data_IF_705133538710
#
_entry.id   IF_705133538710
#
_cell.length_a   1.000
_cell.length_b   1.000
_cell.length_c   1.000
_cell.angle_alpha   90.00
_cell.angle_beta   90.00
_cell.angle_gamma   90.00
#
_symmetry.space_group_name_H-M   'P 1'
#
loop_
_entity.id
_entity.type
_entity.pdbx_description
1 polymer ?
#
# COMPACT_ATOMS: atom_id res chain seq x y z
N UNK A 1 -51.34 10.03 41.87
CA UNK A 1 -51.29 9.83 40.53
C UNK A 1 -49.49 9.85 40.37
N UNK A 2 -49.22 8.41 40.11
CA UNK A 2 -47.94 7.92 39.27
C UNK A 2 -46.40 9.26 39.47
N UNK A 3 -46.12 9.51 40.51
CA UNK A 3 -44.62 10.14 40.24
C UNK A 3 -43.40 8.94 40.32
N UNK A 4 -43.10 7.83 40.17
CA UNK A 4 -42.38 6.83 39.75
C UNK A 4 -42.70 6.89 38.20
N UNK A 5 -43.51 7.09 37.44
CA UNK A 5 -43.32 6.90 36.03
C UNK A 5 -42.05 7.76 35.11
N UNK A 6 -42.42 9.12 35.80
CA UNK A 6 -41.21 9.91 35.22
C UNK A 6 -40.36 9.84 35.70
N UNK A 7 -39.65 9.08 36.97
CA UNK A 7 -38.16 8.87 37.01
C UNK A 7 -37.45 7.62 36.25
N UNK A 8 -38.53 6.43 35.78
CA UNK A 8 -38.27 5.37 34.86
C UNK A 8 -37.89 5.87 33.43
N UNK A 9 -39.16 6.97 33.56
CA UNK A 9 -38.88 7.39 31.79
C UNK A 9 -37.69 8.25 31.59
N UNK A 10 -36.88 8.57 32.44
CA UNK A 10 -35.81 9.56 32.48
C UNK A 10 -34.35 9.03 31.86
N UNK A 11 -34.48 7.70 32.83
CA UNK A 11 -33.75 6.71 32.91
C UNK A 11 -33.01 6.09 31.46
N UNK A 12 -34.33 5.58 31.02
CA UNK A 12 -34.47 4.67 29.57
C UNK A 12 -33.82 5.60 28.39
N UNK A 13 -34.34 6.89 28.72
CA UNK A 13 -33.73 7.83 27.46
C UNK A 13 -32.55 8.28 28.00
N UNK A 14 -31.93 8.15 28.42
CA UNK A 14 -30.23 8.29 29.24
C UNK A 14 -29.64 7.03 28.82
N UNK A 15 -30.34 5.80 28.91
CA UNK A 15 -29.78 4.57 28.20
C UNK A 15 -29.74 4.54 27.55
N UNK A 16 -30.86 4.94 26.70
CA UNK A 16 -30.94 4.68 24.67
C UNK A 16 -30.04 6.00 24.45
N UNK A 17 -30.04 7.03 24.85
CA UNK A 17 -29.05 7.86 24.35
C UNK A 17 -27.47 7.39 24.35
N UNK A 18 -26.89 6.76 25.30
CA UNK A 18 -25.66 6.52 25.80
C UNK A 18 -25.44 4.77 24.57
N UNK A 19 -26.48 4.02 24.75
CA UNK A 19 -26.25 3.15 23.93
C UNK A 19 -26.18 3.17 22.30
N UNK A 20 -26.84 4.62 21.99
CA UNK A 20 -27.09 5.47 20.67
C UNK A 20 -25.64 5.73 20.31
N UNK A 21 -24.81 6.11 21.39
CA UNK A 21 -23.78 6.90 21.09
C UNK A 21 -22.47 5.79 21.40
N UNK A 22 -22.68 4.53 21.60
CA UNK A 22 -21.64 3.68 21.61
C UNK A 22 -22.36 3.04 20.26
N UNK A 23 -23.27 2.48 19.97
CA UNK A 23 -23.56 2.29 18.29
C UNK A 23 -23.04 3.25 17.23
N UNK A 24 -22.81 4.61 17.22
CA UNK A 24 -22.60 5.68 16.61
C UNK A 24 -20.81 5.56 16.55
N UNK A 25 -19.81 5.27 17.86
CA UNK A 25 -18.59 5.08 18.23
C UNK A 25 -17.97 3.90 17.23
N UNK A 26 -18.99 2.57 17.14
CA UNK A 26 -18.44 1.42 16.42
C UNK A 26 -18.56 1.49 14.75
N UNK A 27 -19.49 2.32 14.13
CA UNK A 27 -19.75 1.98 13.01
C UNK A 27 -19.49 3.44 12.28
N UNK A 28 -17.93 3.68 11.89
CA UNK A 28 -17.65 4.50 10.38
C UNK A 28 -16.69 5.05 10.93
N UNK A 29 -15.49 4.35 11.75
CA UNK A 29 -14.20 5.14 11.61
C UNK A 29 -13.23 4.35 10.44
N UNK A 30 -13.45 4.62 9.21
CA UNK A 30 -12.12 4.53 8.42
C UNK A 30 -11.07 4.82 9.60
N UNK A 31 -10.13 4.23 9.38
CA UNK A 31 -8.76 4.18 10.48
C UNK A 31 -7.99 4.53 9.18
N UNK A 32 -8.28 5.72 8.94
CA UNK A 32 -6.92 6.71 8.19
C UNK A 32 -5.42 6.23 8.71
N UNK A 33 -4.81 5.81 8.55
CA UNK A 33 -3.38 5.60 8.93
C UNK A 33 -2.81 6.88 8.67
N UNK A 34 -2.14 7.71 9.89
CA UNK A 34 -1.58 9.12 10.17
C UNK A 34 -0.57 8.72 9.27
N UNK A 35 -0.23 9.42 8.33
CA UNK A 35 1.35 9.66 7.53
C UNK A 35 2.71 9.58 8.44
N UNK A 36 3.44 8.79 7.58
CA UNK A 36 4.62 8.40 8.25
C UNK A 36 5.48 9.30 7.63
N UNK A 37 5.25 10.15 7.11
CA UNK A 37 6.41 11.30 6.46
C UNK A 37 7.32 10.77 5.07
N UNK A 38 7.24 9.52 4.81
CA UNK A 38 7.98 9.31 3.76
C UNK A 38 7.34 9.05 2.61
N UNK A 39 7.95 10.05 1.93
CA UNK A 39 7.32 10.06 0.24
C UNK A 39 7.76 8.82 -0.96
N UNK A 40 6.53 8.74 -1.45
CA UNK A 40 6.55 7.38 -2.17
C UNK A 40 6.46 7.83 -4.11
N UNK A 41 7.65 8.36 -4.71
CA UNK A 41 6.72 8.45 -5.75
C UNK A 41 6.88 7.18 -7.11
N UNK A 42 5.72 7.26 -7.58
CA UNK A 42 5.10 6.04 -8.37
C UNK A 42 4.96 6.72 -9.48
N UNK A 43 5.75 6.36 -11.08
CA UNK A 43 5.81 6.20 -12.25
C UNK A 43 4.80 5.15 -12.54
N UNK A 44 4.12 5.89 -13.61
CA UNK A 44 2.97 4.79 -14.31
C UNK A 44 2.81 5.21 -15.44
N UNK A 45 1.65 4.58 -16.34
CA UNK A 45 1.44 5.10 -17.38
C UNK A 45 -0.04 5.16 -16.60
N UNK A 46 -0.98 6.51 -17.48
CA UNK A 46 -2.08 7.11 -16.81
C UNK A 46 -3.53 6.28 -17.18
N UNK A 47 -3.04 5.41 -18.37
CA UNK A 47 -4.18 4.26 -18.56
C UNK A 47 -4.22 3.07 -17.85
N UNK A 48 -2.92 3.09 -16.78
CA UNK A 48 -3.01 2.00 -16.01
C UNK A 48 -3.64 1.44 -15.05
N UNK A 49 -4.80 0.83 -14.90
CA UNK A 49 -5.83 0.40 -13.70
C UNK A 49 -5.29 -0.01 -12.52
N UNK A 50 -4.53 -0.45 -12.53
CA UNK A 50 -3.91 -1.69 -11.63
C UNK A 50 -3.00 -0.66 -10.57
N UNK A 51 -1.96 -0.03 -11.90
CA UNK A 51 -1.35 0.62 -10.71
C UNK A 51 -1.62 1.62 -10.14
N UNK A 52 -2.91 2.35 -10.68
CA UNK A 52 -3.98 3.45 -9.69
C UNK A 52 -4.02 3.22 -8.86
N UNK A 53 -4.99 1.76 -8.57
CA UNK A 53 -5.41 0.99 -7.42
C UNK A 53 -4.08 0.69 -6.51
N UNK A 54 -2.84 0.59 -6.71
CA UNK A 54 -1.71 0.04 -6.17
C UNK A 54 -0.73 1.62 -5.87
N UNK A 55 -1.16 3.00 -6.21
CA UNK A 55 -0.85 4.14 -5.64
C UNK A 55 -1.98 4.51 -4.87
N UNK A 56 -3.17 3.99 -4.54
CA UNK A 56 -4.28 3.85 -3.24
C UNK A 56 -4.14 3.39 -2.43
N UNK A 57 -3.55 1.99 -2.38
CA UNK A 57 -3.30 1.08 -1.48
C UNK A 57 -1.88 1.70 -0.98
N UNK A 58 -0.35 2.21 -1.52
CA UNK A 58 0.55 2.74 -0.65
C UNK A 58 -0.04 3.72 -0.11
N UNK A 59 -0.71 4.52 -0.13
CA UNK A 59 -1.49 5.61 0.56
C UNK A 59 -2.18 5.32 1.91
N UNK A 60 -2.91 3.90 1.55
CA UNK A 60 -3.36 3.54 2.37
C UNK A 60 -2.73 3.12 3.62
N UNK A 61 -1.58 2.76 3.40
CA UNK A 61 -0.69 2.15 4.30
C UNK A 61 0.13 3.27 5.16
N UNK A 62 -0.25 4.68 5.14
CA UNK A 62 0.36 5.96 5.42
C UNK A 62 1.00 6.44 4.57
N UNK A 63 2.07 6.15 3.48
CA UNK A 63 2.91 7.11 2.52
C UNK A 63 2.72 7.92 1.92
N UNK A 64 3.42 9.19 2.01
CA UNK A 64 3.01 10.48 0.79
C UNK A 64 3.29 9.94 -0.37
N UNK A 65 2.23 9.54 -1.35
CA UNK A 65 2.73 9.10 -2.36
C UNK A 65 2.10 10.51 -3.17
N UNK A 66 3.24 10.42 -4.35
CA UNK A 66 3.49 11.27 -5.37
C UNK A 66 3.26 10.92 -6.95
N UNK A 67 2.59 10.65 -7.66
CA UNK A 67 2.07 9.86 -8.65
C UNK A 67 2.33 10.41 -10.12
N UNK A 68 3.54 10.37 -10.52
CA UNK A 68 3.74 10.84 -11.85
C UNK A 68 3.67 9.84 -13.30
N UNK A 69 2.67 10.66 -13.60
CA UNK A 69 2.29 9.63 -15.34
C UNK A 69 3.38 9.93 -16.62
N UNK A 70 3.69 8.70 -16.80
CA UNK A 70 4.94 9.22 -17.86
C UNK A 70 4.49 8.25 -19.26
N UNK A 71 4.63 8.77 -20.41
CA UNK A 71 3.90 7.92 -22.01
C UNK A 71 4.94 7.01 -21.90
N UNK A 72 6.32 6.97 -21.70
CA UNK A 72 6.92 5.34 -21.62
C UNK A 72 7.53 4.80 -20.46
N UNK A 73 7.33 4.01 -20.01
CA UNK A 73 7.70 3.43 -18.51
C UNK A 73 9.29 3.04 -19.02
N UNK A 74 9.22 2.42 -20.04
CA UNK A 74 10.86 2.04 -20.26
C UNK A 74 12.21 2.91 -20.45
N UNK A 75 11.83 3.97 -20.56
CA UNK A 75 13.06 4.76 -20.18
C UNK A 75 13.05 5.10 -18.46
N UNK A 76 11.82 5.21 -17.94
CA UNK A 76 12.40 5.86 -16.61
C UNK A 76 12.99 4.12 -16.07
N UNK A 77 12.12 2.92 -16.39
CA UNK A 77 13.09 1.81 -15.71
C UNK A 77 14.59 1.64 -16.64
N UNK A 78 14.68 2.29 -17.06
CA UNK A 78 16.22 2.09 -17.31
C UNK A 78 16.79 3.04 -16.99
N UNK A 79 16.59 4.56 -16.44
CA UNK A 79 17.04 5.48 -15.93
C UNK A 79 17.25 4.71 -14.41
N UNK A 80 16.11 3.86 -13.69
CA UNK A 80 16.18 3.73 -12.33
C UNK A 80 16.98 2.61 -12.23
N UNK A 81 17.69 1.45 -13.73
CA UNK A 81 18.28 0.69 -12.86
C UNK A 81 17.63 -0.80 -12.98
N UNK A 82 16.12 -0.85 -13.54
CA UNK A 82 15.31 -2.04 -13.14
C UNK A 82 15.97 -3.17 -14.29
N UNK A 83 16.37 -4.27 -14.35
CA UNK A 83 16.54 -5.51 -14.68
C UNK A 83 15.16 -5.78 -15.67
N UNK A 84 15.35 -6.24 -17.14
CA UNK A 84 14.06 -6.67 -17.74
C UNK A 84 13.60 -7.77 -17.09
N UNK A 85 14.25 -8.85 -16.33
CA UNK A 85 13.41 -10.03 -15.71
C UNK A 85 12.38 -9.49 -14.72
N UNK A 86 12.60 -8.43 -13.93
CA UNK A 86 12.11 -8.06 -12.89
C UNK A 86 11.11 -6.77 -13.50
N UNK A 87 10.74 -6.39 -15.16
CA UNK A 87 9.73 -5.71 -14.99
C UNK A 87 8.34 -5.81 -14.77
N UNK A 88 7.30 -4.65 -14.60
CA UNK A 88 6.24 -4.70 -14.46
C UNK A 88 5.54 -3.49 -14.69
N UNK A 89 4.31 -3.37 -14.56
CA UNK A 89 3.46 -2.58 -14.88
C UNK A 89 3.84 -0.74 -14.19
N UNK A 90 4.83 -0.41 -13.15
CA UNK A 90 5.39 0.51 -12.69
C UNK A 90 6.55 0.56 -11.98
N UNK A 91 6.90 1.67 -11.41
CA UNK A 91 7.84 1.86 -10.82
C UNK A 91 7.44 2.79 -9.54
N UNK A 92 7.96 2.18 -8.52
CA UNK A 92 8.33 3.50 -7.24
C UNK A 92 9.60 3.87 -7.02
N UNK A 93 9.91 4.94 -6.75
CA UNK A 93 10.86 5.61 -5.64
C UNK A 93 10.65 5.75 -3.86
N UNK A 94 11.34 5.36 -3.65
CA UNK A 94 10.94 5.81 -1.58
C UNK A 94 12.43 5.26 -0.60
N UNK A 95 12.27 6.12 0.10
CA UNK A 95 13.71 6.10 0.77
C UNK A 95 15.07 5.69 0.04
N UNK A 96 15.25 6.55 -1.22
CA UNK A 96 16.45 6.21 -2.12
C UNK A 96 16.27 4.77 -2.58
N UNK A 97 15.58 3.78 -2.20
CA UNK A 97 15.48 2.44 -3.15
C UNK A 97 14.32 2.83 -4.27
N UNK A 98 14.89 1.91 -5.29
CA UNK A 98 13.56 1.33 -6.38
C UNK A 98 12.53 0.12 -6.29
N UNK A 99 11.34 0.50 -6.02
CA UNK A 99 10.31 -0.95 -5.57
C UNK A 99 9.53 -1.14 -7.01
N UNK A 100 10.15 -1.91 -7.70
CA UNK A 100 9.29 -2.55 -9.22
C UNK A 100 7.99 -3.57 -9.15
N UNK A 101 7.16 -2.45 -9.55
CA UNK A 101 5.76 -3.88 -9.85
C UNK A 101 5.26 -3.69 -8.36
N UNK A 102 4.02 -4.52 -8.10
CA UNK A 102 3.02 -4.92 -7.00
C UNK A 102 3.58 -5.59 -5.86
N UNK A 103 4.81 -4.79 -5.74
CA UNK A 103 5.38 -5.57 -4.33
C UNK A 103 4.51 -4.94 -2.73
N UNK A 104 4.08 -6.20 -1.85
CA UNK A 104 3.21 -5.84 -0.78
C UNK A 104 4.51 -4.90 -0.11
N UNK A 105 3.27 -4.19 1.17
CA UNK A 105 3.64 -3.12 1.63
C UNK A 105 5.20 -3.99 2.46
N UNK A 106 4.52 -5.06 3.03
CA UNK A 106 5.13 -5.61 3.82
C UNK A 106 7.11 -6.11 3.58
N UNK A 107 7.23 -5.69 2.47
CA UNK A 107 8.39 -5.98 1.57
C UNK A 107 9.47 -4.88 1.58
N UNK A 108 8.93 -3.71 1.33
CA UNK A 108 9.02 -1.87 1.48
C UNK A 108 9.35 -2.04 2.49
N UNK A 109 8.72 -2.20 3.64
CA UNK A 109 8.83 -1.46 5.07
C UNK A 109 10.35 -2.34 5.43
N UNK A 110 10.70 -4.06 5.27
CA UNK A 110 11.51 -4.59 5.50
C UNK A 110 12.83 -3.61 5.14
N UNK A 111 12.84 -2.94 4.00
CA UNK A 111 13.54 -3.00 2.61
C UNK A 111 14.06 -1.41 3.78
N UNK A 112 13.28 -0.61 3.93
CA UNK A 112 13.15 0.44 4.79
C UNK A 112 13.95 0.28 6.01
N UNK A 113 13.22 -0.15 7.16
CA UNK A 113 14.39 -0.86 7.93
C UNK A 113 15.63 -0.83 8.27
N UNK A 114 15.43 -2.00 6.81
CA UNK A 114 16.96 -3.21 6.89
C UNK A 114 18.11 -2.27 6.65
N UNK A 115 17.64 -1.39 5.66
CA UNK A 115 18.77 -0.27 4.74
C UNK A 115 19.36 -1.20 4.17
N UNK A 116 19.44 -2.35 3.14
CA UNK A 116 20.71 -3.34 2.60
C UNK A 116 21.03 -2.31 1.62
N UNK A 117 22.50 -2.84 0.74
CA UNK A 117 23.54 -1.79 0.12
C UNK A 117 22.80 -2.29 -1.20
N UNK A 118 21.72 -2.26 -1.75
CA UNK A 118 21.12 -2.81 -2.84
C UNK A 118 19.95 -1.51 -3.39
N UNK A 119 20.06 -0.93 -5.14
CA UNK A 119 19.41 -0.63 -5.92
C UNK A 119 17.88 -0.69 -5.23
N UNK A 120 17.35 -1.72 -4.89
CA UNK A 120 16.22 -1.82 -4.61
C UNK A 120 15.49 -3.40 -4.75
N UNK A 121 14.35 -3.33 -4.62
CA UNK A 121 13.67 -4.87 -4.89
C UNK A 121 12.61 -4.75 -6.35
N UNK A 122 11.98 -5.90 -6.38
CA UNK A 122 11.02 -6.20 -8.05
C UNK A 122 10.17 -7.66 -7.94
N UNK A 123 8.98 -7.17 -8.17
CA UNK A 123 8.22 -8.44 -8.38
C UNK A 123 7.60 -8.95 -10.03
N UNK A 124 8.33 -9.54 -10.28
CA UNK A 124 8.28 -9.60 -12.37
C UNK A 124 6.80 -9.98 -12.39
N UNK A 125 6.46 -8.72 -13.35
CA UNK A 125 4.71 -9.60 -14.06
C UNK A 125 3.74 -8.10 -13.25
N UNK A 126 2.57 -9.18 -13.38
CA UNK A 126 1.68 -8.55 -12.23
C UNK A 126 0.61 -9.89 -11.65
N UNK A 127 1.44 -10.98 -10.67
CA UNK A 127 0.68 -11.58 -10.17
C UNK A 127 -0.60 -11.38 -9.56
N UNK A 128 -1.50 -12.19 -9.74
CA UNK A 128 -2.85 -11.90 -9.31
C UNK A 128 -2.95 -12.29 -8.24
N UNK A 129 -3.73 -11.54 -7.30
CA UNK A 129 -3.48 -11.31 -5.65
C UNK A 129 -2.99 -10.16 -4.99
N UNK A 130 -1.72 -9.82 -5.91
CA UNK A 130 -0.83 -8.86 -5.41
C UNK A 130 -1.45 -7.42 -5.04
N UNK A 131 -1.10 -6.84 -4.43
CA UNK A 131 -1.94 -4.85 -4.18
C UNK A 131 -1.97 -4.46 -5.77
N UNK A 132 -3.22 -3.72 -5.53
CA UNK A 132 -3.77 -3.35 -6.66
C UNK A 132 -4.06 -4.19 -7.97
N UNK A 133 -3.54 -5.64 -7.73
CA UNK A 133 -4.35 -6.29 -8.64
C UNK A 133 -5.50 -7.72 -8.19
N UNK A 134 -6.28 -7.31 -9.30
CA UNK A 134 -7.37 -8.54 -8.98
C UNK A 134 -6.84 -10.03 -8.77
N UNK A 135 -8.35 -10.64 -7.94
CA UNK A 135 -8.37 -12.38 -7.83
C UNK A 135 -7.51 -12.46 -6.85
N UNK A 136 -7.55 -14.01 -6.65
CA UNK A 136 -7.57 -14.42 -5.17
C UNK A 136 -5.36 -14.60 -5.43
N UNK A 137 -4.68 -14.71 -4.11
CA UNK A 137 -3.17 -15.31 -4.12
C UNK A 137 -3.15 -16.71 -4.61
N UNK A 138 -2.51 -16.90 -5.78
CA UNK A 138 -2.51 -19.24 -6.05
C UNK A 138 -1.08 -19.36 -5.77
N UNK A 139 0.13 -18.43 -5.17
CA UNK A 139 1.45 -18.48 -5.55
C UNK A 139 1.94 -17.90 -4.35
N UNK A 140 3.09 -17.98 -3.79
CA UNK A 140 3.84 -17.25 -3.11
C UNK A 140 4.09 -15.86 -4.02
N UNK A 141 4.37 -15.15 -3.57
CA UNK A 141 4.89 -13.81 -3.93
C UNK A 141 6.30 -13.60 -4.02
N UNK A 142 7.26 -13.89 -5.05
CA UNK A 142 8.88 -14.11 -4.92
C UNK A 142 9.46 -12.83 -5.19
N UNK A 143 9.97 -11.82 -4.12
CA UNK A 143 10.32 -10.05 -4.62
C UNK A 143 12.02 -10.58 -4.51
N UNK A 144 12.75 -10.19 -5.60
CA UNK A 144 13.90 -9.74 -5.44
C UNK A 144 14.50 -8.61 -5.11
N UNK A 145 16.30 -8.85 -4.89
CA UNK A 145 16.56 -8.05 -5.33
C UNK A 145 16.91 -6.96 -6.61
N UNK A 146 17.27 -5.92 -6.51
CA UNK A 146 17.89 -5.23 -7.42
C UNK A 146 19.43 -4.74 -7.27
N UNK A 147 19.99 -5.16 -7.90
CA UNK A 147 21.86 -4.74 -8.08
C UNK A 147 21.69 -3.23 -8.40
N UNK A 148 22.69 -2.58 -7.94
CA UNK A 148 23.49 -1.23 -8.25
C UNK A 148 23.76 -1.20 -10.14
N UNK A 149 24.37 -2.05 -10.60
CA UNK A 149 24.52 -2.33 -11.82
C UNK A 149 23.49 -2.84 -12.58
N UNK A 150 22.14 -2.81 -12.03
CA UNK A 150 21.09 -3.26 -12.40
C UNK A 150 20.41 -4.46 -12.95
N UNK A 151 21.29 -5.50 -12.07
CA UNK A 151 21.10 -7.03 -12.72
C UNK A 151 19.79 -7.51 -11.44
N UNK A 152 19.59 -8.77 -11.69
CA UNK A 152 18.62 -9.04 -10.69
C UNK A 152 19.70 -10.14 -9.29
N UNK A 153 19.35 -9.46 -8.26
CA UNK A 153 20.09 -10.50 -6.85
C UNK A 153 19.33 -10.94 -6.43
N UNK A 154 19.91 -11.38 -5.45
CA UNK A 154 19.12 -12.63 -4.49
C UNK A 154 17.89 -13.01 -4.17
N UNK A 155 16.80 -13.83 -3.64
CA UNK A 155 15.30 -13.72 -3.56
C UNK A 155 15.37 -12.84 -2.07
N UNK A 156 14.84 -11.79 -1.98
CA UNK A 156 15.36 -10.91 -0.95
C UNK A 156 13.98 -11.40 0.29
N UNK A 157 12.72 -11.40 -0.25
CA UNK A 157 11.89 -12.49 0.22
C UNK A 157 11.02 -13.42 -0.62
N UNK A 158 10.07 -14.18 0.72
CA UNK A 158 8.59 -14.85 0.17
C UNK A 158 7.59 -14.46 0.68
N UNK A 159 6.05 -14.08 0.39
CA UNK A 159 5.03 -13.57 0.66
C UNK A 159 4.21 -14.70 0.18
#
# INVERSE_FOLDING_TARGET
>A
MNMNKIFISGLGVILILVLGYMVFQTRGGQVVRESNGIIATIYKSPTCGCCGVYTSYMKGEGYDVVSENVADMSVIKKELGVPYELESCHTMEVGGYVVEGHVPEEAVQKLLTERPDIKGIGMAGMPSGSPGMPGPKNEPFEIYEINHDGTVGEMFMTI
#
